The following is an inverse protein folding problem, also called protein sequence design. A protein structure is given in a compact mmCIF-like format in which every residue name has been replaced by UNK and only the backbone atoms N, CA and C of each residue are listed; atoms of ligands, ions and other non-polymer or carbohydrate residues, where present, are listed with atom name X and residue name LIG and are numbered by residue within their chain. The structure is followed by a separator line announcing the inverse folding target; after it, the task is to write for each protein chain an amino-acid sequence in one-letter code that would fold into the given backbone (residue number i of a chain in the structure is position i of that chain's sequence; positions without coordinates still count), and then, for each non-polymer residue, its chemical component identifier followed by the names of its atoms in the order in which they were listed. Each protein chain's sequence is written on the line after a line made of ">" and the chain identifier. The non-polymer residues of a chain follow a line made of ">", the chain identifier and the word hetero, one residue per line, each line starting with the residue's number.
data_IF_265612328518
#
_entry.id   IF_265612328518
#
_cell.length_a   1.000
_cell.length_b   1.000
_cell.length_c   1.000
_cell.angle_alpha   90.00
_cell.angle_beta   90.00
_cell.angle_gamma   90.00
#
_symmetry.space_group_name_H-M   'P 1'
#
loop_
_entity.id
_entity.type
_entity.pdbx_description
1 polymer ?
#
# COMPACT_ATOMS: atom_id res chain seq x y z
N UNK A 1 -15.24 -14.78 -15.67
CA UNK A 1 -17.07 -14.96 -15.71
C UNK A 1 -17.85 -14.19 -15.23
N UNK A 2 -19.14 -13.83 -15.65
CA UNK A 2 -19.81 -13.17 -15.27
C UNK A 2 -21.23 -13.47 -14.77
N UNK A 3 -21.52 -13.23 -13.67
CA UNK A 3 -22.86 -13.34 -12.61
C UNK A 3 -24.14 -12.20 -13.15
N UNK A 4 -24.88 -12.79 -13.63
CA UNK A 4 -26.05 -11.92 -13.63
C UNK A 4 -26.86 -12.46 -12.91
N UNK A 5 -27.71 -11.43 -11.97
CA UNK A 5 -28.28 -11.32 -10.80
C UNK A 5 -30.04 -11.26 -11.27
N UNK A 6 -29.98 -10.55 -12.03
CA UNK A 6 -31.72 -10.73 -12.62
C UNK A 6 -32.26 -11.66 -13.06
N UNK A 7 -31.26 -12.50 -13.91
CA UNK A 7 -32.08 -13.90 -14.45
C UNK A 7 -31.34 -14.96 -14.08
N UNK A 8 -30.59 -14.89 -13.21
CA UNK A 8 -30.04 -16.01 -12.25
C UNK A 8 -28.76 -16.97 -13.73
N UNK A 9 -28.15 -16.26 -14.51
CA UNK A 9 -27.67 -16.52 -15.75
C UNK A 9 -25.95 -16.47 -15.14
N UNK A 10 -25.01 -17.22 -15.65
CA UNK A 10 -23.99 -17.41 -15.49
C UNK A 10 -23.70 -17.57 -16.77
N UNK A 11 -22.27 -16.43 -17.37
CA UNK A 11 -21.43 -16.43 -18.48
C UNK A 11 -20.19 -17.01 -18.30
N UNK A 12 -19.79 -17.93 -18.82
CA UNK A 12 -18.62 -18.59 -18.75
C UNK A 12 -17.94 -18.27 -20.40
N UNK A 13 -17.04 -16.88 -20.52
CA UNK A 13 -15.61 -17.20 -21.53
C UNK A 13 -14.41 -18.10 -21.44
N UNK A 14 -14.03 -18.47 -22.37
CA UNK A 14 -12.98 -19.30 -22.92
C UNK A 14 -12.05 -18.98 -23.83
N UNK A 15 -11.25 -20.36 -24.17
CA UNK A 15 -10.69 -20.65 -25.47
C UNK A 15 -12.05 -21.34 -26.30
N UNK A 16 -12.70 -20.64 -26.88
CA UNK A 16 -13.74 -21.10 -27.75
C UNK A 16 -14.64 -19.19 -28.30
N UNK A 17 -14.53 -19.37 -29.28
CA UNK A 17 -15.85 -18.73 -30.01
C UNK A 17 -17.29 -18.60 -29.32
N UNK A 18 -17.69 -19.60 -28.82
CA UNK A 18 -19.01 -19.45 -28.44
C UNK A 18 -18.56 -19.06 -26.46
N UNK A 19 -19.56 -18.07 -26.17
CA UNK A 19 -19.69 -17.96 -24.37
C UNK A 19 -20.95 -18.99 -24.07
N UNK A 20 -20.51 -19.58 -23.20
CA UNK A 20 -21.29 -20.48 -22.34
C UNK A 20 -22.34 -19.67 -21.78
N UNK A 21 -23.63 -20.30 -21.28
CA UNK A 21 -24.58 -19.74 -20.74
C UNK A 21 -25.15 -20.83 -19.36
N UNK A 22 -24.88 -20.81 -18.39
CA UNK A 22 -25.80 -21.63 -17.74
C UNK A 22 -26.54 -21.10 -16.92
N UNK A 23 -27.72 -21.16 -16.75
CA UNK A 23 -29.26 -21.09 -15.89
C UNK A 23 -28.87 -21.56 -14.23
N UNK A 24 -28.49 -20.94 -13.31
CA UNK A 24 -28.19 -21.11 -11.81
C UNK A 24 -29.66 -21.46 -11.47
N UNK A 25 -30.88 -21.46 -11.76
CA UNK A 25 -32.01 -21.98 -11.73
C UNK A 25 -32.34 -23.20 -11.97
N UNK A 26 -32.61 -23.05 -13.03
CA UNK A 26 -33.10 -24.35 -13.89
C UNK A 26 -31.97 -25.46 -13.35
N UNK A 27 -30.77 -24.69 -13.89
CA UNK A 27 -29.32 -25.85 -13.25
C UNK A 27 -29.07 -26.78 -15.02
N UNK A 28 -28.93 -25.74 -16.05
CA UNK A 28 -29.17 -26.43 -17.11
C UNK A 28 -28.16 -24.91 -18.31
N UNK A 29 -27.44 -26.01 -19.11
CA UNK A 29 -27.26 -24.64 -20.05
C UNK A 29 -27.80 -24.36 -21.30
N UNK A 30 -27.97 -22.90 -21.20
CA UNK A 30 -29.03 -22.13 -22.46
C UNK A 30 -28.00 -22.12 -24.07
N UNK A 31 -28.66 -21.68 -24.66
CA UNK A 31 -27.63 -21.42 -25.68
C UNK A 31 -26.80 -20.84 -26.13
N UNK A 32 -25.29 -20.63 -25.96
CA UNK A 32 -24.54 -20.09 -26.51
C UNK A 32 -24.46 -18.92 -27.06
N UNK A 33 -23.52 -17.95 -27.03
CA UNK A 33 -23.60 -16.58 -27.55
C UNK A 33 -22.56 -16.86 -28.59
N UNK A 34 -22.67 -16.60 -29.78
CA UNK A 34 -21.85 -16.63 -30.91
C UNK A 34 -20.52 -15.45 -30.98
N UNK A 35 -19.30 -15.33 -31.12
CA UNK A 35 -18.63 -14.58 -30.99
C UNK A 35 -17.74 -14.85 -32.33
N UNK A 36 -17.32 -13.52 -32.97
CA UNK A 36 -16.82 -13.68 -34.07
C UNK A 36 -14.98 -13.82 -34.08
N UNK A 37 -14.55 -13.74 -32.60
CA UNK A 37 -13.17 -14.06 -32.58
C UNK A 37 -12.94 -16.08 -31.81
N UNK A 38 -11.77 -16.45 -32.06
CA UNK A 38 -11.45 -17.75 -31.55
C UNK A 38 -11.71 -18.02 -30.48
N UNK A 39 -10.74 -16.62 -29.19
CA UNK A 39 -10.54 -17.07 -28.15
C UNK A 39 -11.50 -15.44 -27.43
N UNK A 40 -12.03 -15.93 -26.34
CA UNK A 40 -12.59 -14.64 -25.18
C UNK A 40 -12.04 -14.86 -24.30
N UNK A 41 -11.36 -13.86 -23.55
CA UNK A 41 -10.26 -13.58 -22.77
C UNK A 41 -10.79 -13.39 -21.29
N UNK A 42 -11.82 -12.33 -21.27
CA UNK A 42 -12.63 -11.44 -20.33
C UNK A 42 -14.00 -11.67 -20.01
N UNK A 43 -14.73 -11.43 -19.62
CA UNK A 43 -16.21 -11.13 -19.64
C UNK A 43 -16.47 -10.35 -18.49
N UNK A 44 -17.38 -9.30 -18.02
CA UNK A 44 -17.62 -8.44 -17.45
C UNK A 44 -19.05 -8.06 -17.64
N UNK A 45 -19.62 -8.01 -16.51
CA UNK A 45 -21.45 -7.59 -16.38
C UNK A 45 -21.24 -6.00 -16.16
N UNK A 46 -21.83 -5.29 -16.93
CA UNK A 46 -22.63 -4.01 -16.39
C UNK A 46 -23.47 -3.59 -15.05
N UNK A 47 -23.24 -3.27 -13.99
CA UNK A 47 -23.84 -3.67 -12.90
C UNK A 47 -25.13 -2.84 -12.88
N UNK A 48 -25.70 -1.56 -13.54
CA UNK A 48 -26.56 -1.05 -13.91
C UNK A 48 -27.65 -1.81 -15.01
N UNK A 49 -26.96 -1.40 -16.55
CA UNK A 49 -27.65 -1.80 -17.39
C UNK A 49 -27.87 -3.67 -18.01
N UNK A 50 -26.83 -4.08 -17.14
CA UNK A 50 -26.44 -5.53 -17.10
C UNK A 50 -25.86 -5.74 -18.93
N UNK A 51 -25.53 -4.66 -19.17
CA UNK A 51 -24.97 -5.68 -20.78
C UNK A 51 -23.53 -6.30 -20.49
N UNK A 52 -23.99 -7.24 -21.22
CA UNK A 52 -22.37 -8.54 -21.24
C UNK A 52 -21.02 -7.89 -22.02
N UNK A 53 -19.90 -7.54 -21.64
CA UNK A 53 -18.56 -6.76 -22.29
C UNK A 53 -17.88 -8.29 -22.43
N UNK A 54 -17.34 -8.92 -23.77
CA UNK A 54 -16.37 -9.53 -24.06
C UNK A 54 -15.07 -9.41 -24.59
N UNK A 55 -14.18 -9.50 -23.82
CA UNK A 55 -12.78 -8.91 -24.40
C UNK A 55 -12.03 -10.04 -25.03
N UNK A 56 -11.73 -9.80 -26.98
CA UNK A 56 -11.08 -10.94 -27.79
C UNK A 56 -9.86 -10.90 -28.03
N UNK A 57 -9.29 -11.79 -28.48
CA UNK A 57 -7.89 -11.56 -28.32
C UNK A 57 -7.32 -11.02 -29.47
N UNK A 58 -8.38 -10.77 -30.71
CA UNK A 58 -8.54 -9.77 -32.09
C UNK A 58 -8.24 -8.65 -31.41
N UNK A 59 -8.63 -7.84 -29.91
CA UNK A 59 -8.34 -6.46 -30.01
C UNK A 59 -9.63 -6.09 -30.01
N UNK A 60 -11.23 -7.40 -30.32
CA UNK A 60 -12.59 -6.31 -29.93
C UNK A 60 -12.62 -6.74 -28.70
N UNK A 61 -13.66 -5.27 -28.54
CA UNK A 61 -14.49 -5.49 -27.17
C UNK A 61 -15.79 -5.92 -27.66
N UNK A 62 -16.56 -7.29 -27.74
CA UNK A 62 -17.59 -7.64 -28.13
C UNK A 62 -19.08 -7.13 -26.97
N UNK A 63 -20.00 -6.39 -27.24
CA UNK A 63 -20.83 -6.20 -26.36
C UNK A 63 -22.19 -6.54 -26.58
N UNK A 64 -22.76 -7.61 -25.87
CA UNK A 64 -24.03 -8.56 -25.99
C UNK A 64 -25.22 -8.05 -24.81
N UNK A 65 -26.50 -7.94 -25.27
CA UNK A 65 -27.79 -7.84 -24.40
C UNK A 65 -28.03 -9.08 -23.73
N UNK A 66 -28.31 -9.67 -22.87
CA UNK A 66 -28.78 -10.47 -22.34
C UNK A 66 -30.02 -11.00 -22.54
N UNK A 67 -31.03 -9.94 -23.01
CA UNK A 67 -32.45 -9.68 -23.44
C UNK A 67 -32.67 -10.36 -25.17
N UNK A 68 -31.35 -9.11 -25.76
CA UNK A 68 -31.50 -9.23 -27.25
C UNK A 68 -30.87 -11.13 -27.74
N UNK A 69 -30.71 -11.50 -27.02
CA UNK A 69 -29.49 -12.73 -26.81
C UNK A 69 -29.01 -12.88 -28.54
N UNK A 70 -28.34 -11.49 -28.44
CA UNK A 70 -27.72 -11.30 -29.88
C UNK A 70 -26.37 -10.18 -29.78
N UNK A 71 -25.45 -9.92 -30.62
CA UNK A 71 -24.44 -8.80 -30.30
C UNK A 71 -25.02 -7.55 -30.70
N UNK A 72 -24.65 -6.83 -29.49
CA UNK A 72 -25.68 -5.05 -30.13
C UNK A 72 -24.46 -3.88 -30.53
N UNK A 73 -22.86 -4.32 -29.98
CA UNK A 73 -22.02 -3.36 -30.64
C UNK A 73 -20.56 -4.14 -30.59
N UNK A 74 -19.69 -3.82 -31.12
CA UNK A 74 -18.49 -4.03 -31.40
C UNK A 74 -18.14 -2.44 -31.51
N UNK A 75 -16.24 -2.54 -30.52
CA UNK A 75 -15.45 -1.70 -30.12
C UNK A 75 -14.40 -2.30 -30.83
N UNK A 76 -13.58 -1.53 -31.66
CA UNK A 76 -12.38 -2.18 -32.12
C UNK A 76 -11.03 -0.58 -31.44
N UNK A 77 -10.59 -1.58 -30.52
CA UNK A 77 -9.06 -0.85 -30.00
C UNK A 77 -8.13 -1.11 -30.64
N UNK A 78 -7.84 -1.28 -31.56
CA UNK A 78 -6.99 -0.94 -32.11
C UNK A 78 -7.36 0.32 -33.23
N UNK A 79 -8.05 0.48 -33.58
CA UNK A 79 -8.07 2.00 -34.47
C UNK A 79 -7.93 3.02 -33.43
N UNK A 80 -7.83 3.29 -32.44
CA UNK A 80 -7.70 4.40 -31.84
C UNK A 80 -6.40 4.54 -30.76
N UNK A 81 -5.74 3.61 -30.89
CA UNK A 81 -4.16 3.68 -30.70
C UNK A 81 -3.27 4.56 -31.40
N UNK A 82 -2.96 5.56 -31.58
CA UNK A 82 -2.13 6.31 -32.77
C UNK A 82 -0.69 5.07 -33.09
N UNK A 83 -1.38 4.16 -33.80
CA UNK A 83 -0.45 3.17 -33.82
C UNK A 83 0.79 3.27 -35.25
N UNK A 84 0.19 4.43 -35.93
CA UNK A 84 1.34 5.22 -37.12
C UNK A 84 2.93 4.87 -35.93
N UNK A 85 2.95 5.92 -34.90
CA UNK A 85 3.88 6.14 -34.26
C UNK A 85 4.83 4.83 -33.26
N UNK A 86 4.20 3.45 -33.24
CA UNK A 86 4.54 2.74 -32.38
C UNK A 86 5.37 1.72 -33.17
N UNK A 87 5.25 1.46 -34.34
CA UNK A 87 5.98 0.07 -34.82
C UNK A 87 5.48 -1.29 -34.24
N UNK A 88 4.41 -1.37 -33.48
CA UNK A 88 4.17 -2.73 -33.08
C UNK A 88 3.48 -3.29 -33.95
N UNK A 89 4.06 -4.91 -34.43
CA UNK A 89 3.75 -5.98 -35.36
C UNK A 89 2.58 -6.87 -34.66
N UNK A 90 2.40 -6.88 -33.30
CA UNK A 90 1.44 -7.82 -32.77
C UNK A 90 0.41 -6.60 -32.37
N UNK A 91 -0.96 -7.28 -32.26
CA UNK A 91 -2.36 -6.74 -32.18
C UNK A 91 -2.75 -7.21 -31.14
N UNK A 92 -2.87 -6.09 -30.63
CA UNK A 92 -3.13 -5.69 -28.90
C UNK A 92 -4.40 -6.56 -28.79
N UNK A 93 -3.84 -7.30 -28.07
CA UNK A 93 -5.10 -8.74 -27.49
C UNK A 93 -5.69 -7.69 -25.76
N UNK A 94 -7.20 -7.96 -25.63
CA UNK A 94 -7.85 -7.34 -24.58
C UNK A 94 -8.28 -8.57 -23.42
N UNK A 95 -7.44 -8.09 -22.10
CA UNK A 95 -6.71 -8.80 -21.15
C UNK A 95 -8.03 -8.42 -19.49
N UNK A 96 -8.18 -7.44 -20.25
CA UNK A 96 -8.84 -7.04 -18.90
C UNK A 96 -10.09 -6.19 -19.05
N UNK A 97 -11.42 -6.13 -18.58
CA UNK A 97 -12.47 -5.30 -18.19
C UNK A 97 -12.76 -4.85 -17.54
N UNK A 98 -13.47 -3.69 -17.09
CA UNK A 98 -14.22 -3.43 -15.91
C UNK A 98 -14.69 -2.14 -16.53
N UNK A 99 -16.14 -2.34 -15.45
CA UNK A 99 -17.46 -1.58 -15.54
C UNK A 99 -17.00 -0.71 -14.30
N UNK A 100 -17.36 0.47 -14.09
CA UNK A 100 -17.65 1.32 -12.71
C UNK A 100 -18.97 1.82 -12.78
N UNK A 101 -19.79 2.52 -13.65
CA UNK A 101 -20.70 2.97 -14.28
C UNK A 101 -21.76 2.32 -15.58
N UNK A 102 -23.07 2.76 -15.47
CA UNK A 102 -23.79 2.58 -17.20
C UNK A 102 -22.85 2.99 -18.36
N UNK A 103 -21.81 4.39 -17.70
CA UNK A 103 -21.50 4.42 -19.35
C UNK A 103 -19.95 4.44 -19.05
N UNK A 104 -18.87 3.83 -18.25
CA UNK A 104 -17.68 4.21 -18.26
C UNK A 104 -17.14 3.06 -17.99
N UNK A 105 -16.11 2.28 -18.87
CA UNK A 105 -15.92 1.39 -19.14
C UNK A 105 -14.12 1.46 -19.15
N UNK A 106 -13.49 0.69 -18.20
CA UNK A 106 -11.93 0.19 -18.54
C UNK A 106 -11.66 -1.21 -19.37
N UNK A 107 -11.15 -0.86 -20.27
CA UNK A 107 -9.88 -1.66 -21.35
C UNK A 107 -8.44 -1.75 -21.15
N UNK A 108 -8.22 -2.72 -20.60
CA UNK A 108 -6.59 -3.48 -20.50
C UNK A 108 -6.22 -4.36 -21.65
N UNK A 109 -5.10 -3.71 -22.21
CA UNK A 109 -4.26 -4.65 -23.12
C UNK A 109 -3.20 -5.57 -23.03
N UNK A 110 -2.86 -6.62 -23.40
CA UNK A 110 -1.65 -6.92 -23.27
C UNK A 110 -0.47 -6.43 -23.50
N UNK A 111 -0.22 -5.18 -24.00
CA UNK A 111 0.67 -3.59 -24.39
C UNK A 111 1.20 -3.31 -23.41
N UNK A 112 -0.04 -3.49 -22.49
CA UNK A 112 0.43 -2.52 -20.28
C UNK A 112 -0.20 -1.28 -20.94
N UNK A 113 -1.22 -0.65 -22.35
CA UNK A 113 -2.15 0.33 -22.08
C UNK A 113 -3.56 0.41 -21.24
N UNK A 114 -3.86 1.04 -21.23
CA UNK A 114 -5.31 1.24 -20.12
C UNK A 114 -6.04 1.93 -20.77
N UNK A 115 -7.13 1.70 -21.51
CA UNK A 115 -8.15 2.62 -22.14
C UNK A 115 -8.93 2.61 -21.63
N UNK A 116 -9.43 3.95 -20.98
CA UNK A 116 -10.99 4.50 -20.77
C UNK A 116 -11.92 4.73 -21.87
N UNK A 117 -13.00 4.00 -22.07
CA UNK A 117 -14.03 4.26 -23.14
C UNK A 117 -15.30 4.85 -22.22
N UNK A 118 -16.33 5.82 -22.95
CA UNK A 118 -17.92 5.92 -22.49
C UNK A 118 -18.39 5.19 -23.89
N UNK A 119 -19.12 3.90 -23.22
CA UNK A 119 -20.17 3.13 -24.01
C UNK A 119 -20.79 4.09 -25.37
N UNK A 120 -20.92 5.38 -25.37
CA UNK A 120 -21.81 6.15 -26.38
C UNK A 120 -20.54 6.22 -27.68
N UNK A 121 -19.34 6.59 -27.03
CA UNK A 121 -18.43 6.88 -28.03
C UNK A 121 -17.83 5.93 -28.44
N UNK A 122 -16.92 5.55 -29.99
CA UNK A 122 -16.05 4.77 -30.18
C UNK A 122 -14.70 5.11 -29.91
N UNK A 123 -14.72 6.26 -30.04
CA UNK A 123 -12.91 6.90 -29.58
C UNK A 123 -12.69 6.98 -27.78
N UNK A 124 -11.48 6.42 -27.72
CA UNK A 124 -10.94 6.17 -25.78
C UNK A 124 -11.37 8.02 -25.32
N UNK A 125 -11.78 7.61 -24.32
CA UNK A 125 -11.39 9.28 -23.20
C UNK A 125 -9.88 9.67 -22.87
N UNK A 126 -9.68 8.49 -22.50
CA UNK A 126 -8.25 8.40 -22.14
C UNK A 126 -7.33 7.44 -22.32
N UNK A 127 -6.00 7.39 -22.83
CA UNK A 127 -5.34 6.53 -23.24
C UNK A 127 -3.95 6.50 -21.74
N UNK A 128 -3.63 5.64 -21.17
CA UNK A 128 -2.71 5.24 -20.49
C UNK A 128 -2.03 4.54 -20.21
N UNK A 129 -0.50 4.26 -20.66
CA UNK A 129 0.66 3.68 -20.83
C UNK A 129 1.28 3.03 -19.55
N UNK A 130 1.79 2.01 -19.18
CA UNK A 130 2.50 1.55 -18.08
C UNK A 130 3.60 1.86 -18.61
N UNK A 131 4.41 1.35 -19.64
CA UNK A 131 5.62 1.96 -20.33
C UNK A 131 6.62 0.50 -19.91
N UNK A 132 5.73 -0.68 -19.24
CA UNK A 132 6.68 -1.81 -19.20
C UNK A 132 6.32 -2.55 -20.08
N UNK A 133 5.48 -2.07 -21.20
CA UNK A 133 4.76 -3.03 -21.74
C UNK A 133 4.92 -5.00 -21.96
N UNK A 134 3.94 -5.04 -20.29
CA UNK A 134 3.59 -6.22 -19.51
C UNK A 134 2.00 -5.97 -19.94
N UNK A 135 1.00 -7.21 -19.91
CA UNK A 135 -0.27 -7.45 -19.62
C UNK A 135 -0.96 -6.90 -18.85
N UNK A 136 -1.67 -5.82 -18.80
CA UNK A 136 -2.95 -5.55 -17.74
C UNK A 136 -3.55 -6.82 -17.33
N UNK A 137 -2.96 -7.01 -16.14
CA UNK A 137 -3.89 -8.21 -15.34
C UNK A 137 -5.23 -7.89 -14.83
N UNK A 138 -5.11 -7.04 -14.10
CA UNK A 138 -6.58 -6.45 -13.48
C UNK A 138 -7.04 -4.91 -13.76
N UNK A 139 -8.24 -4.63 -13.52
CA UNK A 139 -8.24 -3.10 -13.67
C UNK A 139 -9.41 -2.56 -12.59
N UNK A 140 -8.90 -1.97 -11.16
CA UNK A 140 -10.53 -1.44 -10.42
C UNK A 140 -10.82 -0.11 -10.49
N UNK A 141 -11.96 -0.17 -10.13
CA UNK A 141 -12.54 1.48 -9.95
C UNK A 141 -12.98 1.77 -8.16
N UNK A 142 -12.36 3.09 -7.78
CA UNK A 142 -12.94 3.06 -6.73
C UNK A 142 -13.67 4.57 -6.89
N UNK A 143 -14.94 4.29 -6.33
CA UNK A 143 -15.81 5.69 -6.55
C UNK A 143 -15.60 6.89 -5.41
N UNK A 144 -14.93 6.74 -4.31
CA UNK A 144 -14.58 7.87 -3.50
C UNK A 144 -14.04 8.88 -3.98
N UNK A 145 -13.25 8.79 -4.82
CA UNK A 145 -11.78 9.44 -5.38
C UNK A 145 -11.75 9.48 -6.95
N UNK A 146 -12.65 8.76 -7.96
CA UNK A 146 -12.99 8.77 -9.62
C UNK A 146 -11.18 8.25 -9.78
N UNK A 147 -10.65 7.27 -8.75
CA UNK A 147 -9.49 6.79 -9.24
C UNK A 147 -9.85 5.55 -9.59
N UNK A 148 -8.79 5.07 -10.93
CA UNK A 148 -8.98 3.98 -11.50
C UNK A 148 -7.36 3.68 -11.14
N UNK A 149 -7.26 2.06 -10.71
CA UNK A 149 -6.18 1.16 -9.98
C UNK A 149 -5.89 -0.16 -11.32
N UNK A 150 -5.08 0.13 -11.58
CA UNK A 150 -4.62 -0.43 -13.00
C UNK A 150 -3.37 -1.56 -12.95
N UNK A 151 -3.27 -2.61 -12.75
CA UNK A 151 -2.61 -3.47 -12.30
C UNK A 151 -1.35 -4.42 -13.64
N UNK A 152 -0.24 -3.96 -13.47
CA UNK A 152 0.76 -5.62 -14.73
C UNK A 152 0.53 -6.32 -13.74
N UNK A 153 1.56 -6.93 -14.45
CA UNK A 153 2.41 -8.23 -13.79
C UNK A 153 3.15 -7.43 -12.40
N UNK A 154 3.79 -6.26 -12.30
CA UNK A 154 4.91 -5.90 -11.40
C UNK A 154 4.40 -4.65 -10.77
N UNK A 155 3.53 -3.88 -11.17
CA UNK A 155 3.08 -2.36 -10.63
C UNK A 155 1.74 -2.45 -10.45
N UNK A 156 1.10 -1.62 -9.18
CA UNK A 156 -0.41 -1.03 -9.48
C UNK A 156 0.32 0.18 -9.28
N UNK A 157 -0.52 1.06 -10.27
CA UNK A 157 -0.70 2.37 -10.83
C UNK A 157 -1.99 2.85 -10.35
N UNK A 158 -1.86 3.79 -9.25
CA UNK A 158 -3.33 4.54 -9.22
C UNK A 158 -3.47 5.78 -9.53
N UNK A 159 -4.50 6.03 -10.26
CA UNK A 159 -4.56 7.04 -11.07
C UNK A 159 -6.03 7.86 -11.42
N UNK A 160 -5.86 9.17 -11.58
CA UNK A 160 -7.01 10.09 -11.44
C UNK A 160 -7.79 10.19 -12.88
N UNK A 161 -8.79 9.54 -13.11
CA UNK A 161 -9.88 9.43 -14.58
C UNK A 161 -9.81 10.60 -15.47
N UNK A 162 -10.32 11.68 -14.54
CA UNK A 162 -10.58 12.60 -15.41
C UNK A 162 -9.18 13.33 -15.64
N UNK A 163 -8.09 13.26 -15.29
CA UNK A 163 -6.79 14.00 -15.34
C UNK A 163 -5.43 13.08 -15.62
N UNK A 164 -6.01 12.08 -16.06
CA UNK A 164 -5.02 11.06 -15.99
C UNK A 164 -3.40 10.82 -15.31
N UNK A 165 -3.43 12.02 -14.46
CA UNK A 165 -2.28 12.09 -13.58
C UNK A 165 -2.02 10.92 -12.78
N UNK A 166 -0.74 10.19 -12.28
CA UNK A 166 -0.67 8.75 -11.72
C UNK A 166 -1.12 9.68 -9.95
N UNK A 167 -1.77 9.29 -9.00
CA UNK A 167 -1.51 9.56 -7.49
C UNK A 167 -0.50 8.78 -6.63
N UNK A 168 -0.75 7.57 -7.29
CA UNK A 168 0.65 6.97 -6.52
C UNK A 168 1.30 5.63 -7.16
N UNK A 169 1.59 5.09 -6.63
CA UNK A 169 2.63 3.67 -7.97
C UNK A 169 2.97 2.88 -6.51
N UNK A 170 2.67 1.84 -6.49
CA UNK A 170 2.84 0.22 -5.94
C UNK A 170 3.65 -0.64 -6.76
N UNK A 171 5.08 -1.00 -6.39
CA UNK A 171 5.89 -1.70 -6.80
C UNK A 171 6.03 -2.81 -5.72
N UNK A 172 5.47 -3.96 -5.48
CA UNK A 172 5.97 -5.04 -4.52
C UNK A 172 6.91 -5.61 -5.38
N UNK A 173 7.97 -6.29 -4.77
CA UNK A 173 8.87 -6.44 -5.89
C UNK A 173 9.27 -8.23 -6.10
N UNK A 174 7.71 -8.74 -6.25
CA UNK A 174 6.98 -9.85 -6.75
C UNK A 174 6.14 -9.73 -7.43
N UNK A 175 5.86 -10.86 -8.72
CA UNK A 175 4.92 -10.67 -9.07
C UNK A 175 3.42 -10.31 -8.91
N UNK A 176 2.47 -9.62 -9.70
CA UNK A 176 1.34 -9.77 -9.28
C UNK A 176 0.07 -10.01 -10.18
N UNK A 177 -0.63 -11.11 -9.73
CA UNK A 177 -1.84 -11.75 -10.14
C UNK A 177 -2.76 -11.48 -10.09
N UNK A 178 -3.55 -10.92 -9.05
CA UNK A 178 -4.97 -10.01 -9.08
C UNK A 178 -4.92 -9.26 -8.12
N UNK A 179 -5.98 -8.54 -8.22
CA UNK A 179 -6.34 -7.22 -7.67
C UNK A 179 -7.70 -7.10 -6.69
N UNK A 180 -7.88 -7.07 -5.74
CA UNK A 180 -9.18 -6.97 -5.10
C UNK A 180 -9.40 -6.32 -4.13
N UNK A 181 -10.18 -4.94 -4.38
CA UNK A 181 -10.60 -4.09 -3.40
C UNK A 181 -11.72 -4.27 -2.60
N UNK A 182 -11.19 -3.88 -1.49
CA UNK A 182 -12.74 -3.94 -0.29
C UNK A 182 -13.36 -2.80 -0.53
N UNK A 183 -14.39 -2.60 -1.04
CA UNK A 183 -15.75 -1.61 -1.00
C UNK A 183 -15.31 -0.40 -0.22
N UNK A 184 -15.65 0.69 -0.42
CA UNK A 184 -15.86 2.31 0.43
C UNK A 184 -14.49 2.01 1.46
N UNK A 185 -13.16 1.49 1.15
CA UNK A 185 -12.32 1.10 2.19
C UNK A 185 -10.99 1.52 1.55
N UNK A 186 -9.76 2.15 2.05
CA UNK A 186 -8.48 2.09 1.55
C UNK A 186 -8.06 0.85 1.39
N UNK A 187 -8.71 -0.52 1.91
CA UNK A 187 -7.63 -1.71 1.69
C UNK A 187 -8.01 -2.35 0.62
N UNK A 188 -6.35 -3.05 0.01
CA UNK A 188 -6.55 -3.54 -1.22
C UNK A 188 -5.73 -4.93 -1.03
N UNK A 189 -6.32 -6.00 -1.40
CA UNK A 189 -5.33 -7.53 -1.44
C UNK A 189 -5.29 -7.58 -2.95
N UNK A 190 -3.67 -7.86 -2.95
CA UNK A 190 -2.94 -8.24 -4.28
C UNK A 190 -2.62 -9.85 -3.90
N UNK A 191 -2.65 -10.51 -5.01
CA UNK A 191 -2.21 -12.33 -4.90
C UNK A 191 -1.08 -11.80 -5.37
N UNK A 192 0.08 -12.29 -4.70
CA UNK A 192 1.36 -12.43 -5.55
C UNK A 192 1.89 -13.80 -5.84
N UNK A 193 2.56 -14.42 -6.10
CA UNK A 193 3.70 -15.36 -6.38
C UNK A 193 4.60 -15.67 -4.91
N UNK A 194 4.36 -14.80 -4.13
CA UNK A 194 4.65 -14.87 -3.01
C UNK A 194 4.05 -15.98 -1.80
N UNK A 195 4.45 -16.48 -0.86
CA UNK A 195 3.86 -17.48 0.01
C UNK A 195 2.62 -16.36 0.58
N UNK A 196 2.50 -15.20 0.98
CA UNK A 196 1.53 -14.49 1.88
C UNK A 196 1.32 -13.26 1.09
N UNK A 197 0.04 -13.03 0.73
CA UNK A 197 -0.72 -12.45 0.04
C UNK A 197 -0.82 -10.82 0.53
N UNK A 198 -0.29 -9.96 -0.34
CA UNK A 198 0.29 -9.01 0.41
C UNK A 198 -0.77 -7.88 0.34
N UNK A 199 -1.33 -7.07 1.71
CA UNK A 199 -2.33 -6.14 1.94
C UNK A 199 -1.22 -4.59 1.93
N UNK A 200 -2.12 -3.87 1.16
CA UNK A 200 -1.78 -3.00 1.34
C UNK A 200 -3.06 -2.16 1.98
N UNK A 201 -2.57 -0.81 2.88
CA UNK A 201 -3.74 0.30 3.04
C UNK A 201 -3.11 1.07 3.00
N UNK A 202 -4.47 2.29 2.29
CA UNK A 202 -3.78 3.76 1.92
C UNK A 202 -4.94 4.25 2.35
N UNK A 203 -4.62 5.33 3.55
CA UNK A 203 -5.42 6.00 4.39
C UNK A 203 -6.11 7.31 3.99
N UNK A 204 -5.32 7.69 2.82
CA UNK A 204 -5.85 8.62 1.88
C UNK A 204 -7.30 8.68 0.91
N UNK A 205 -7.36 7.28 0.50
CA UNK A 205 -8.39 6.75 -0.45
C UNK A 205 -9.37 6.47 0.70
N UNK A 206 -9.77 5.69 1.78
CA UNK A 206 -10.80 6.01 2.51
C UNK A 206 -10.22 5.21 3.67
N UNK A 207 -10.53 4.84 4.44
CA UNK A 207 -11.15 4.70 6.03
C UNK A 207 -10.83 2.83 5.88
N UNK A 208 -10.41 2.72 7.41
CA UNK A 208 -10.37 1.18 7.27
C UNK A 208 -11.69 0.36 7.59
N UNK A 209 -12.01 -0.96 6.68
CA UNK A 209 -13.40 -1.92 7.20
C UNK A 209 -13.45 -1.42 8.64
N UNK A 210 -15.08 -1.79 8.95
CA UNK A 210 -15.60 -1.97 10.41
C UNK A 210 -14.52 -3.16 11.13
N UNK A 211 -14.18 -4.29 10.49
CA UNK A 211 -13.84 -5.64 11.23
C UNK A 211 -12.21 -4.74 11.52
N UNK A 212 -11.64 -3.72 10.70
CA UNK A 212 -10.35 -3.78 10.92
C UNK A 212 -9.97 -2.22 11.52
N UNK A 213 -10.74 -1.50 11.95
CA UNK A 213 -10.97 -0.39 12.98
C UNK A 213 -9.31 -0.16 13.28
N UNK A 214 -9.02 -0.71 14.14
CA UNK A 214 -7.77 -1.00 14.72
C UNK A 214 -6.61 -0.52 13.86
N UNK A 215 -6.79 -0.59 12.33
CA UNK A 215 -5.24 -0.30 11.44
C UNK A 215 -5.38 1.27 11.17
N UNK A 216 -6.55 2.12 11.92
CA UNK A 216 -6.58 3.40 11.10
C UNK A 216 -5.48 4.24 12.28
N UNK A 217 -5.75 3.62 13.46
CA UNK A 217 -5.25 3.98 14.99
C UNK A 217 -4.22 3.20 14.64
N UNK A 218 -3.73 2.47 14.32
CA UNK A 218 -2.05 1.90 14.02
C UNK A 218 -1.38 2.98 12.81
N UNK A 219 -1.91 3.74 12.45
CA UNK A 219 -1.65 4.43 11.50
C UNK A 219 -1.27 5.82 11.65
N UNK A 220 -2.15 6.11 12.12
CA UNK A 220 -2.02 7.47 13.08
C UNK A 220 -1.12 7.58 13.80
N UNK A 221 -0.91 6.65 14.97
CA UNK A 221 0.40 6.71 15.79
C UNK A 221 1.82 6.05 15.28
N UNK A 222 1.77 5.36 13.61
CA UNK A 222 2.74 5.12 13.03
C UNK A 222 3.25 7.02 12.14
N UNK A 223 1.74 7.87 12.01
CA UNK A 223 2.13 9.28 11.33
C UNK A 223 2.65 10.25 12.34
N UNK A 224 2.62 10.29 13.44
CA UNK A 224 2.43 11.13 14.79
C UNK A 224 3.92 10.46 14.71
N UNK A 225 4.58 9.21 15.52
CA UNK A 225 5.59 8.75 15.46
C UNK A 225 7.01 9.58 14.27
N UNK A 226 6.57 9.12 13.13
CA UNK A 226 7.66 9.75 12.03
C UNK A 226 8.02 11.19 12.83
N UNK A 227 7.48 12.15 13.05
CA UNK A 227 7.62 13.60 13.40
C UNK A 227 8.53 13.86 14.32
N UNK A 228 8.58 12.83 15.15
CA UNK A 228 9.41 12.92 16.71
C UNK A 228 11.14 12.47 16.75
N UNK A 229 11.52 11.35 15.12
CA UNK A 229 12.76 11.17 15.51
C UNK A 229 13.90 12.21 14.75
N UNK A 230 13.28 13.28 14.07
CA UNK A 230 14.21 14.42 14.39
C UNK A 230 15.59 14.97 15.39
N UNK A 231 15.18 14.44 17.07
CA UNK A 231 15.95 14.69 17.57
C UNK A 231 16.95 13.55 18.57
N UNK A 232 16.73 11.86 17.85
CA UNK A 232 17.27 11.11 18.87
C UNK A 232 19.02 11.37 18.98
N UNK A 233 19.38 12.47 18.39
CA UNK A 233 20.93 12.47 18.10
C UNK A 233 20.97 13.76 19.06
N UNK A 234 20.16 14.74 19.22
CA UNK A 234 20.39 15.75 20.26
C UNK A 234 20.11 15.99 21.66
N UNK A 235 20.59 16.63 22.39
CA UNK A 235 20.97 16.45 24.17
C UNK A 235 20.38 17.78 24.56
N UNK A 236 19.35 17.81 25.12
CA UNK A 236 18.66 19.44 25.87
C UNK A 236 20.13 19.62 26.94
N UNK A 237 20.38 20.86 26.73
CA UNK A 237 21.01 21.13 28.28
C UNK A 237 20.37 22.68 28.43
N UNK A 238 20.73 22.53 29.63
CA UNK A 238 19.92 24.10 30.52
C UNK A 238 21.40 25.26 30.20
N UNK A 239 20.67 26.55 30.13
CA UNK A 239 21.72 27.63 30.61
C UNK A 239 23.15 26.94 31.01
N UNK A 240 22.90 26.85 32.24
CA UNK A 240 23.70 26.57 33.39
C UNK A 240 24.74 25.56 33.02
N UNK A 241 24.25 24.18 32.27
CA UNK A 241 25.42 22.95 31.90
C UNK A 241 26.00 23.67 30.77
N UNK A 242 25.35 24.43 30.13
CA UNK A 242 26.23 24.58 28.88
C UNK A 242 27.39 25.82 29.19
N UNK A 243 26.99 26.88 30.55
CA UNK A 243 28.42 27.38 31.05
C UNK A 243 29.65 26.49 31.14
N UNK A 244 28.87 25.63 32.33
CA UNK A 244 30.25 24.75 32.81
C UNK A 244 30.89 23.36 31.62
N UNK A 245 30.19 23.67 30.66
CA UNK A 245 30.97 22.94 29.42
C UNK A 245 31.83 23.78 28.91
N UNK A 246 31.72 25.32 28.22
CA UNK A 246 32.78 26.47 28.02
C UNK A 246 32.03 26.34 26.89
N UNK A 247 30.51 25.96 26.39
CA UNK A 247 30.49 26.29 25.20
C UNK A 247 29.14 27.54 25.25
N UNK A 248 29.83 28.94 25.61
CA UNK A 248 29.01 29.96 25.89
C UNK A 248 28.88 31.15 24.52
N UNK A 249 30.05 30.36 24.06
CA UNK A 249 30.54 31.50 22.77
C UNK A 249 29.80 30.99 21.72
N UNK A 250 29.39 29.99 21.44
CA UNK A 250 28.73 29.11 20.28
C UNK A 250 26.73 29.25 20.48
N UNK A 251 26.41 29.79 21.56
CA UNK A 251 24.96 30.77 21.67
C UNK A 251 24.85 31.62 20.54
N UNK A 252 24.30 31.22 19.46
CA UNK A 252 23.89 32.40 18.63
C UNK A 252 24.30 31.36 17.15
N UNK A 253 25.36 30.28 17.34
CA UNK A 253 25.66 29.85 16.18
C UNK A 253 24.82 28.76 15.54
N UNK A 254 24.60 28.32 14.38
CA UNK A 254 23.75 26.98 14.14
C UNK A 254 23.95 25.88 14.70
N UNK A 255 24.84 25.98 15.56
CA UNK A 255 25.22 24.41 16.00
C UNK A 255 24.36 24.01 17.37
N UNK A 256 23.78 25.01 17.95
CA UNK A 256 22.88 25.10 18.91
C UNK A 256 21.72 25.62 18.93
N UNK A 257 20.75 24.85 18.92
CA UNK A 257 19.31 25.47 18.33
C UNK A 257 18.94 25.40 19.91
N UNK A 258 18.24 26.82 20.20
CA UNK A 258 17.51 27.35 20.99
C UNK A 258 16.09 26.83 21.07
N UNK A 259 15.83 26.40 21.84
CA UNK A 259 14.77 26.06 22.55
C UNK A 259 13.99 26.42 23.98
N UNK A 260 13.14 27.19 24.09
CA UNK A 260 12.01 27.25 25.67
C UNK A 260 12.98 28.33 26.14
N UNK A 261 13.65 27.29 26.80
CA UNK A 261 14.79 27.87 27.92
C UNK A 261 16.10 27.44 28.61
N UNK A 262 16.28 25.98 27.15
CA UNK A 262 17.99 25.91 26.96
C UNK A 262 18.37 25.54 25.96
N UNK A 263 19.15 25.00 25.29
CA UNK A 263 19.62 24.21 24.09
C UNK A 263 19.52 22.86 23.55
N UNK A 264 19.77 22.53 22.22
CA UNK A 264 20.18 21.34 21.84
C UNK A 264 21.30 21.37 21.24
N UNK A 265 21.92 20.55 21.52
CA UNK A 265 23.15 20.13 20.72
C UNK A 265 23.47 18.95 20.59
N UNK A 266 23.98 18.38 19.04
CA UNK A 266 24.59 17.42 18.91
C UNK A 266 24.82 16.41 19.86
N UNK A 267 24.85 15.16 20.24
CA UNK A 267 25.37 14.34 21.11
C UNK A 267 26.88 13.82 21.06
N UNK A 268 27.40 13.89 19.38
CA UNK A 268 28.98 14.02 19.36
C UNK A 268 29.81 15.32 19.53
N UNK A 269 28.99 16.49 19.83
CA UNK A 269 29.57 17.72 19.89
C UNK A 269 29.19 17.67 21.50
N UNK A 270 28.56 17.51 22.37
CA UNK A 270 28.41 17.22 23.92
C UNK A 270 29.24 16.29 24.18
N UNK A 271 29.69 14.88 23.73
CA UNK A 271 30.92 14.31 24.19
C UNK A 271 31.94 14.80 24.16
N UNK A 272 32.50 15.69 23.12
CA UNK A 272 33.67 16.49 22.97
C UNK A 272 33.98 17.09 24.07
N UNK A 273 33.23 18.15 24.31
CA UNK A 273 33.16 18.72 25.07
C UNK A 273 33.03 18.22 26.74
N UNK A 274 32.20 17.16 26.86
CA UNK A 274 32.12 16.79 27.95
C UNK A 274 33.65 15.88 28.30
N UNK A 275 34.51 15.30 27.87
CA UNK A 275 36.00 14.88 27.41
C UNK A 275 36.89 15.94 27.94
N UNK A 276 36.59 17.26 27.10
CA UNK A 276 37.51 18.53 27.47
C UNK A 276 37.46 18.94 29.00
N UNK A 277 36.12 19.10 29.42
CA UNK A 277 35.98 19.67 30.28
C UNK A 277 36.26 18.98 31.69
N UNK A 278 36.06 17.81 31.32
CA UNK A 278 36.21 16.73 32.56
C UNK A 278 37.55 15.80 32.67
N UNK A 279 38.52 16.24 31.88
CA UNK A 279 39.65 15.12 31.88
C UNK A 279 40.50 14.71 33.55
N UNK A 280 39.93 15.31 34.52
CA UNK A 280 40.16 15.01 36.05
C UNK A 280 39.13 13.49 36.33
N UNK A 281 37.77 13.76 36.15
CA UNK A 281 36.90 12.99 36.09
C UNK A 281 36.63 11.74 36.46
N UNK A 282 37.81 10.95 35.40
CA UNK A 282 38.19 9.55 35.68
C UNK A 282 39.18 9.31 36.94
N UNK A 283 39.72 10.41 37.29
CA UNK A 283 41.02 10.14 38.76
C UNK A 283 40.28 10.43 39.52
N UNK A 284 39.40 11.13 39.56
CA UNK A 284 38.18 11.59 40.87
C UNK A 284 37.30 10.27 40.54
N UNK A 285 36.74 9.52 39.93
CA UNK A 285 36.17 8.73 39.92
C UNK A 285 36.73 7.46 40.47
N UNK A 286 37.95 7.44 40.46
CA UNK A 286 39.08 6.13 40.46
C UNK A 286 39.24 6.70 41.94
N UNK A 287 39.59 7.49 42.79
CA UNK A 287 39.91 7.89 43.80
C UNK A 287 38.30 7.76 44.74
N UNK A 288 37.21 7.59 44.56
CA UNK A 288 35.93 7.62 45.36
C UNK A 288 36.02 5.93 45.26
N UNK A 289 36.15 5.44 44.27
CA UNK A 289 35.96 3.95 43.82
C UNK A 289 36.83 3.15 44.78
N UNK A 290 38.44 3.86 45.40
CA UNK A 290 39.17 3.13 45.73
C UNK A 290 38.87 3.82 47.51
N UNK A 291 38.32 4.49 47.96
CA UNK A 291 37.55 5.25 49.11
C UNK A 291 36.56 4.08 49.34
N UNK A 292 35.77 4.19 48.47
CA UNK A 292 34.18 3.17 48.97
C UNK A 292 34.85 1.78 49.00
N UNK A 293 35.70 1.43 48.34
CA UNK A 293 36.64 -0.32 48.64
C UNK A 293 37.54 -0.42 50.19
N UNK A 294 37.70 1.41 50.47
CA UNK A 294 38.57 1.16 52.29
C UNK A 294 38.07 0.98 52.84
N UNK A 295 36.13 1.92 52.82
CA UNK A 295 35.51 2.04 53.99
C UNK A 295 34.80 0.43 54.09
N UNK A 296 34.42 -0.18 52.78
CA UNK A 296 33.87 -1.92 52.77
C UNK A 296 34.92 -2.67 53.60
N UNK A 297 36.16 -2.45 53.42
CA UNK A 297 37.35 -2.82 54.15
C UNK A 297 37.12 -2.79 55.55
N UNK A 298 37.25 -1.42 55.78
CA UNK A 298 36.91 -0.92 57.33
C UNK A 298 35.76 -1.07 58.18
N UNK A 299 34.26 -1.31 57.59
CA UNK A 299 32.86 -1.98 58.15
C UNK A 299 33.51 -3.09 58.49
N UNK A 300 34.06 -3.94 57.91
CA UNK A 300 34.07 -5.58 58.10
C UNK A 300 35.41 -6.02 59.06
N UNK A 301 36.07 -5.14 60.07
CA UNK A 301 37.29 -5.18 60.81
C UNK A 301 36.70 -4.86 62.38
N UNK A 302 35.11 -4.32 62.83
CA UNK A 302 35.17 -3.90 63.56
C UNK A 302 33.29 -4.01 64.40
N UNK A 303 33.12 -5.23 63.76
CA UNK A 303 31.79 -6.14 64.13
C UNK A 303 32.56 -7.32 65.15
N UNK A 304 32.40 -7.00 66.39
CA UNK A 304 32.70 -7.90 67.74
C UNK A 304 31.41 -8.22 68.06
N UNK A 305 30.74 -9.64 67.16
CA UNK A 305 29.66 -10.53 67.40
C UNK A 305 29.71 -10.95 68.98
N UNK A 306 29.12 -9.88 69.33
CA UNK A 306 28.16 -10.50 70.69
C UNK A 306 27.02 -11.36 70.33
N UNK A 307 27.23 -13.06 70.57
CA UNK A 307 26.45 -13.57 70.67
C UNK A 307 24.87 -13.63 71.47
N UNK A 308 23.96 -12.96 71.10
CA UNK A 308 22.80 -13.35 71.56
C UNK A 308 21.93 -14.55 71.10
N UNK A 309 21.26 -15.25 71.96
CA UNK A 309 20.11 -16.85 71.73
C UNK A 309 19.27 -16.55 71.27
N UNK A 310 18.57 -16.85 70.04
CA UNK A 310 17.31 -17.44 69.86
C UNK A 310 15.86 -15.99 70.39
N UNK A 311 14.91 -16.18 69.30
CA UNK A 311 13.68 -17.01 68.60
C UNK A 311 12.98 -16.83 68.02
N UNK A 312 12.99 -18.07 67.45
CA UNK A 312 11.68 -18.22 65.97
C UNK A 312 10.91 -17.51 66.10
N UNK A 313 10.44 -17.16 64.70
CA UNK A 313 9.04 -16.89 64.34
C UNK A 313 9.16 -17.01 63.09
N UNK A 314 8.55 -17.80 61.92
CA UNK A 314 8.25 -18.51 60.64
C UNK A 314 7.03 -17.92 60.86
N UNK A 315 6.19 -17.15 59.51
CA UNK A 315 5.02 -17.21 59.22
C UNK A 315 5.32 -16.91 57.49
N UNK A 316 5.00 -17.82 56.60
CA UNK A 316 4.54 -17.70 55.36
C UNK A 316 3.50 -16.63 55.20
N UNK A 317 2.97 -16.17 53.68
CA UNK A 317 2.02 -15.86 53.46
C UNK A 317 2.12 -15.42 52.02
N UNK A 318 1.69 -16.19 50.79
CA UNK A 318 0.92 -15.70 49.79
C UNK A 318 1.77 -15.28 48.70
#
# INVERSE_FOLDING_TARGET
>A
MAYHTASCDLYVAGVSSEIYRLNLEQGRFLNPLSTNSSEVKCCELNPVHHLLACGTNTGHVECFDPRVRGRVGILDTILNQHVEDLGVSVVPTVTALKFRDALTMAVGTSTGHVLLYDLRSDKPVLIKDHQYELPIKSIEFHDSLDLVMSMDSKILKLWNRNNGKAYTAIEPGTDLNDLCVVPGSGLLFMATEAPKVLTYYIPSIGTAPKWCSFLDNLTEELEESSETQVYDDYKFLTRRELEDLGLSHLIGSNLLRAYMHGFFIDMRLYHKAKSIAEPFAYEKYRKNKIREKIEEERENRVRLKVRLISKIFMIFLV
#
